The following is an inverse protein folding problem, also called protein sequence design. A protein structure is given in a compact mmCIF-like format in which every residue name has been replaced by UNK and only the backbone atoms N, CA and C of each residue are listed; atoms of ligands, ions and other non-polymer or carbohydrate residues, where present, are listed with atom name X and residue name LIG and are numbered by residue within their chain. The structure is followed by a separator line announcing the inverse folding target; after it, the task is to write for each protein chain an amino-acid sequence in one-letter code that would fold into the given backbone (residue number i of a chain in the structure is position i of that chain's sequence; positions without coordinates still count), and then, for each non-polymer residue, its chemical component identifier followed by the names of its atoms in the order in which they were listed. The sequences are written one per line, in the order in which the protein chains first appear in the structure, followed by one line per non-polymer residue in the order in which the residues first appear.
data_IF_242290886473
#
_entry.id   IF_242290886473
#
_cell.length_a   1.000
_cell.length_b   1.000
_cell.length_c   1.000
_cell.angle_alpha   90.00
_cell.angle_beta   90.00
_cell.angle_gamma   90.00
#
_symmetry.space_group_name_H-M   'P 1'
#
loop_
_entity.id
_entity.type
_entity.pdbx_description
1 polymer ?
#
# COMPACT_ATOMS: atom_id res chain seq x y z
N UNK A 1 3.12 -15.09 -20.81
CA UNK A 1 3.76 -14.84 -18.89
C UNK A 1 3.75 -13.28 -19.20
N UNK A 2 2.86 -12.68 -18.57
CA UNK A 2 2.82 -10.79 -18.27
C UNK A 2 4.24 -10.69 -17.12
N UNK A 3 4.75 -9.72 -17.18
CA UNK A 3 6.13 -9.28 -16.27
C UNK A 3 5.27 -8.20 -16.05
N UNK A 4 5.61 -8.18 -14.66
CA UNK A 4 5.70 -6.71 -13.35
C UNK A 4 6.51 -6.28 -12.84
N UNK A 5 6.50 -5.44 -13.33
CA UNK A 5 7.31 -4.09 -11.94
C UNK A 5 6.61 -3.45 -10.73
N UNK A 6 6.85 -3.99 -9.62
CA UNK A 6 5.99 -4.16 -8.35
C UNK A 6 7.27 -3.39 -7.30
N UNK A 7 6.82 -1.93 -7.13
CA UNK A 7 7.45 -0.86 -6.44
C UNK A 7 7.29 -0.83 -4.98
N UNK A 8 7.83 -0.83 -3.87
CA UNK A 8 7.46 -0.93 -2.49
C UNK A 8 7.20 -1.92 -1.81
N UNK A 9 7.24 -3.55 -2.94
CA UNK A 9 7.23 -4.75 -2.63
C UNK A 9 7.63 -5.51 -1.03
N UNK A 10 8.63 -4.69 -0.75
CA UNK A 10 9.46 -5.11 0.97
C UNK A 10 8.41 -4.46 2.04
N UNK A 11 7.24 -3.75 1.36
CA UNK A 11 6.36 -2.66 2.36
C UNK A 11 5.45 -4.03 2.81
N UNK A 12 4.50 -3.86 4.08
CA UNK A 12 3.29 -4.36 4.37
C UNK A 12 2.70 -4.84 3.24
N UNK A 13 1.66 -3.91 2.11
CA UNK A 13 0.62 -4.30 1.02
C UNK A 13 0.81 -5.19 0.15
N UNK A 14 2.55 -4.35 -0.12
CA UNK A 14 3.42 -5.10 -1.57
C UNK A 14 3.95 -6.23 -1.45
N UNK A 15 4.47 -6.79 0.07
CA UNK A 15 4.50 -8.07 0.42
C UNK A 15 3.27 -9.24 0.33
N UNK A 16 2.17 -8.71 0.62
CA UNK A 16 0.91 -9.79 0.34
C UNK A 16 0.94 -9.58 -0.96
N UNK A 17 0.65 -8.55 -1.76
CA UNK A 17 0.65 -8.82 -3.14
C UNK A 17 1.58 -9.50 -3.94
N UNK A 18 2.48 -9.47 -3.61
CA UNK A 18 3.72 -10.37 -4.30
C UNK A 18 3.27 -11.89 -3.78
N UNK A 19 2.70 -12.35 -2.87
CA UNK A 19 2.21 -14.06 -2.28
C UNK A 19 1.27 -13.89 -2.87
N UNK A 20 0.21 -13.03 -3.17
CA UNK A 20 -0.93 -13.00 -3.98
C UNK A 20 -0.69 -13.79 -5.28
N UNK A 21 -0.23 -12.95 -5.70
CA UNK A 21 -0.24 -13.00 -7.28
C UNK A 21 0.82 -14.26 -8.27
N UNK A 22 1.98 -14.61 -7.22
CA UNK A 22 2.43 -15.59 -7.55
C UNK A 22 1.88 -16.87 -7.06
N UNK A 23 0.73 -16.92 -6.04
CA UNK A 23 -0.18 -17.90 -5.90
C UNK A 23 -1.04 -18.27 -6.57
N UNK A 24 -1.54 -17.04 -7.21
CA UNK A 24 -2.82 -17.04 -7.78
C UNK A 24 -2.64 -17.12 -9.55
N UNK A 25 -1.53 -16.73 -9.82
CA UNK A 25 -1.13 -17.09 -11.46
C UNK A 25 0.37 -17.38 -11.51
N UNK A 26 -0.32 -18.61 -12.78
CA UNK A 26 0.99 -19.58 -12.74
C UNK A 26 1.85 -18.81 -14.06
N UNK A 27 1.28 -17.87 -14.93
CA UNK A 27 2.23 -17.09 -15.95
C UNK A 27 2.53 -15.49 -15.99
N UNK A 28 2.83 -15.59 -14.43
CA UNK A 28 3.41 -14.18 -14.03
C UNK A 28 4.61 -14.43 -13.89
N UNK A 29 5.56 -13.22 -13.96
CA UNK A 29 7.34 -13.09 -13.76
C UNK A 29 6.75 -11.65 -12.83
N UNK A 30 7.93 -11.34 -12.12
CA UNK A 30 7.57 -10.31 -10.61
C UNK A 30 8.75 -9.47 -10.84
N UNK A 31 9.28 -8.31 -11.20
CA UNK A 31 10.49 -7.92 -10.90
C UNK A 31 10.25 -6.75 -9.77
N UNK A 32 10.44 -6.74 -8.79
CA UNK A 32 10.44 -6.12 -7.53
C UNK A 32 11.62 -4.72 -7.29
N UNK A 33 11.08 -3.61 -7.17
CA UNK A 33 12.11 -2.54 -7.20
C UNK A 33 11.75 -2.15 -5.63
N UNK A 34 12.87 -2.29 -4.59
CA UNK A 34 12.71 -1.58 -3.16
C UNK A 34 13.94 -1.06 -2.92
N UNK A 35 13.68 0.17 -2.48
CA UNK A 35 14.58 0.80 -1.47
C UNK A 35 14.98 0.40 -0.18
N UNK A 36 14.31 -0.39 0.40
CA UNK A 36 14.62 -0.95 1.61
C UNK A 36 14.34 0.17 2.79
N UNK A 37 14.04 0.77 2.63
CA UNK A 37 13.87 2.56 3.80
C UNK A 37 13.46 1.92 5.03
N UNK A 38 12.63 2.89 5.85
CA UNK A 38 12.43 2.22 7.23
C UNK A 38 11.25 1.26 7.25
N UNK A 39 9.97 0.53 6.85
CA UNK A 39 8.98 0.18 6.82
C UNK A 39 9.68 -1.53 5.70
N UNK A 40 10.52 -1.21 4.64
CA UNK A 40 10.94 -2.13 3.66
C UNK A 40 11.67 -3.76 4.50
N UNK A 41 10.90 -4.68 4.56
CA UNK A 41 12.17 -5.97 5.30
C UNK A 41 11.92 -7.07 3.99
N UNK A 42 12.92 -7.26 3.90
CA UNK A 42 13.32 -8.19 3.03
C UNK A 42 13.01 -9.33 3.20
N UNK A 43 13.54 -9.60 4.48
CA UNK A 43 12.62 -11.24 4.96
C UNK A 43 11.20 -11.21 4.67
N UNK A 44 10.44 -10.62 4.47
CA UNK A 44 9.12 -11.03 4.40
C UNK A 44 8.85 -11.48 2.91
N UNK A 45 9.47 -11.16 1.87
CA UNK A 45 9.53 -11.42 0.77
C UNK A 45 10.29 -12.52 -0.02
N UNK A 46 11.58 -12.74 1.40
CA UNK A 46 12.99 -13.68 1.23
C UNK A 46 12.58 -14.97 0.13
N UNK A 47 11.56 -15.81 0.89
CA UNK A 47 10.93 -16.99 0.68
C UNK A 47 10.14 -17.19 -1.08
N UNK A 48 9.41 -15.62 -1.68
CA UNK A 48 9.40 -15.91 -2.91
C UNK A 48 9.85 -15.18 -4.16
N UNK A 49 11.27 -14.74 -3.55
CA UNK A 49 12.13 -14.54 -4.52
C UNK A 49 13.06 -15.65 -5.02
N UNK A 50 12.70 -16.06 -6.04
CA UNK A 50 12.88 -17.84 -6.88
C UNK A 50 14.33 -17.23 -7.68
N UNK A 51 14.26 -16.14 -8.05
CA UNK A 51 14.79 -15.68 -9.38
C UNK A 51 14.61 -16.62 -11.06
N UNK A 52 13.63 -17.19 -11.17
CA UNK A 52 12.81 -16.96 -11.72
C UNK A 52 11.74 -17.02 -12.61
N UNK A 53 10.42 -16.88 -11.22
CA UNK A 53 9.56 -16.11 -11.21
C UNK A 53 9.23 -14.68 -10.58
N UNK A 54 10.33 -14.52 -9.67
CA UNK A 54 10.06 -13.29 -8.62
C UNK A 54 12.05 -12.91 -8.67
N UNK A 55 11.69 -11.59 -8.77
CA UNK A 55 13.27 -11.35 -8.86
C UNK A 55 13.50 -10.00 -7.83
N UNK A 56 14.57 -9.60 -7.36
CA UNK A 56 14.52 -8.56 -6.27
C UNK A 56 15.78 -7.40 -6.73
N UNK A 57 14.88 -5.95 -7.11
CA UNK A 57 16.19 -5.48 -7.05
C UNK A 57 16.07 -3.79 -6.34
N UNK A 58 17.06 -4.14 -5.27
CA UNK A 58 17.16 -3.12 -4.34
C UNK A 58 17.66 -1.56 -5.27
N UNK A 59 16.83 -0.40 -5.08
CA UNK A 59 16.83 0.91 -5.65
C UNK A 59 15.53 1.87 -5.45
N UNK A 60 15.71 2.88 -5.30
CA UNK A 60 15.04 3.65 -5.32
C UNK A 60 14.34 4.40 -6.80
N UNK A 61 12.57 4.58 -6.79
CA UNK A 61 11.86 5.00 -7.57
C UNK A 61 12.17 6.29 -8.09
N UNK A 62 13.14 7.04 -7.44
CA UNK A 62 13.27 8.35 -7.60
C UNK A 62 14.82 7.98 -8.63
N UNK A 63 15.59 7.42 -8.49
CA UNK A 63 16.63 7.18 -10.09
C UNK A 63 16.40 6.93 -11.14
N UNK A 64 16.34 8.03 -11.42
CA UNK A 64 16.31 7.50 -13.07
C UNK A 64 16.93 6.80 -13.55
N UNK A 65 18.15 6.65 -13.35
CA UNK A 65 19.51 5.73 -13.71
C UNK A 65 19.05 3.99 -13.58
N UNK A 66 18.23 3.92 -12.54
CA UNK A 66 17.94 2.75 -11.63
C UNK A 66 16.43 2.09 -12.86
N UNK A 67 15.50 3.09 -12.66
CA UNK A 67 14.40 2.80 -13.57
C UNK A 67 14.90 2.97 -14.97
N UNK A 68 15.35 3.54 -15.99
CA UNK A 68 15.72 3.17 -17.19
C UNK A 68 16.22 1.98 -17.10
N UNK A 69 17.35 1.75 -16.65
CA UNK A 69 18.16 0.31 -16.52
C UNK A 69 16.65 -0.75 -16.07
N UNK A 70 16.01 -0.68 -16.02
CA UNK A 70 14.60 -1.93 -15.59
C UNK A 70 14.16 -2.16 -16.14
N UNK A 71 13.78 -0.85 -17.38
CA UNK A 71 12.52 -0.82 -18.47
C UNK A 71 14.07 -1.29 -19.83
N UNK A 72 15.17 -1.40 -19.81
CA UNK A 72 16.04 -1.90 -20.76
C UNK A 72 16.13 -3.09 -20.84
N UNK A 73 16.32 -3.62 -19.18
CA UNK A 73 16.42 -5.31 -19.53
C UNK A 73 15.27 -5.86 -19.40
N UNK A 74 14.15 -5.47 -18.54
CA UNK A 74 12.61 -5.84 -18.61
C UNK A 74 11.77 -5.55 -19.48
N UNK A 75 11.15 -6.39 -19.96
CA UNK A 75 9.78 -5.50 -21.23
C UNK A 75 8.76 -5.40 -20.01
N UNK A 76 8.02 -5.06 -19.64
CA UNK A 76 7.24 -4.82 -18.11
C UNK A 76 5.94 -4.68 -19.02
N UNK A 77 5.03 -5.66 -18.72
CA UNK A 77 3.32 -5.50 -18.94
C UNK A 77 2.58 -4.22 -17.86
N UNK A 78 3.37 -4.92 -17.00
CA UNK A 78 2.09 -4.08 -16.00
C UNK A 78 3.45 -3.56 -15.16
N UNK A 79 3.18 -2.24 -14.28
CA UNK A 79 3.35 -1.68 -13.32
C UNK A 79 2.96 -0.89 -12.38
N UNK A 80 2.82 -1.70 -11.13
CA UNK A 80 2.18 -1.34 -9.80
C UNK A 80 3.29 -1.23 -8.78
N UNK A 81 2.43 0.72 -8.52
CA UNK A 81 2.99 1.21 -7.49
C UNK A 81 2.64 1.30 -6.21
N UNK A 82 3.18 0.47 -4.96
CA UNK A 82 3.46 0.84 -3.93
C UNK A 82 4.51 1.68 -3.18
N UNK A 83 5.26 1.65 -3.57
CA UNK A 83 6.68 2.72 -3.18
C UNK A 83 5.79 4.04 -3.40
N UNK A 84 6.01 4.26 -1.53
CA UNK A 84 5.55 5.36 -0.92
C UNK A 84 6.48 5.66 -0.01
N UNK A 85 6.62 7.26 0.44
CA UNK A 85 6.59 7.10 1.97
C UNK A 85 5.12 7.57 2.97
N UNK A 86 4.87 7.04 3.93
CA UNK A 86 3.35 6.74 3.86
C UNK A 86 3.03 6.68 6.05
N UNK A 87 3.83 7.62 6.66
CA UNK A 87 3.72 7.64 7.98
C UNK A 87 3.03 9.12 8.45
N UNK A 88 1.64 9.55 8.39
CA UNK A 88 1.58 11.21 8.70
C UNK A 88 2.79 11.88 9.25
N UNK A 89 2.95 11.49 10.96
CA UNK A 89 3.67 12.30 11.76
C UNK A 89 4.95 12.48 11.01
N UNK A 90 5.71 11.44 10.44
CA UNK A 90 6.91 11.62 9.48
C UNK A 90 6.90 12.67 8.51
N UNK A 91 5.14 12.65 7.64
CA UNK A 91 5.33 13.64 6.69
C UNK A 91 5.21 15.11 7.45
N UNK A 92 4.99 15.28 8.83
CA UNK A 92 5.30 16.22 9.26
C UNK A 92 6.73 17.05 9.88
N UNK A 93 7.55 15.88 10.37
CA UNK A 93 8.74 16.16 10.69
C UNK A 93 9.28 16.52 9.33
N UNK A 94 9.36 15.20 8.18
CA UNK A 94 9.89 15.51 7.02
C UNK A 94 9.21 15.63 5.84
N UNK A 95 8.53 16.97 5.34
CA UNK A 95 7.16 17.11 4.37
C UNK A 95 7.97 16.53 2.96
N UNK A 96 9.60 17.22 2.41
CA UNK A 96 10.61 17.21 1.51
C UNK A 96 10.40 15.76 1.06
N UNK A 97 10.73 14.81 1.86
CA UNK A 97 10.94 13.19 1.38
C UNK A 97 9.68 12.95 0.80
N UNK A 98 8.62 13.01 1.14
CA UNK A 98 7.39 12.84 1.27
C UNK A 98 6.68 13.34 -0.82
N UNK A 99 7.12 14.38 -0.27
CA UNK A 99 7.14 14.97 -1.82
C UNK A 99 8.18 14.46 -3.24
N UNK A 100 9.40 14.39 -2.50
CA UNK A 100 10.02 13.64 -3.68
C UNK A 100 9.93 12.07 -3.68
N UNK A 101 9.41 11.11 -3.05
CA UNK A 101 9.20 10.11 -3.24
C UNK A 101 7.95 9.49 -3.48
N UNK A 102 6.81 9.82 -3.47
CA UNK A 102 5.33 10.40 -3.72
C UNK A 102 5.32 11.17 -5.04
N UNK A 103 5.52 11.93 -5.58
CA UNK A 103 5.02 12.34 -6.22
C UNK A 103 6.48 12.30 -7.87
N UNK A 104 7.38 12.93 -7.31
CA UNK A 104 8.87 12.76 -8.38
C UNK A 104 8.93 11.44 -8.62
N UNK A 105 9.16 10.63 -7.89
CA UNK A 105 9.11 9.13 -7.40
C UNK A 105 7.87 8.28 -8.34
N UNK A 106 7.45 8.79 -8.53
CA UNK A 106 5.72 8.56 -9.10
C UNK A 106 5.89 8.63 -11.05
N UNK A 107 6.26 10.35 -11.33
CA UNK A 107 6.26 10.67 -12.44
C UNK A 107 7.57 10.04 -13.28
N UNK A 108 8.68 9.45 -12.49
CA UNK A 108 9.28 8.65 -13.39
C UNK A 108 9.39 7.85 -13.27
N UNK A 109 8.91 7.28 -12.75
CA UNK A 109 8.00 5.37 -13.21
C UNK A 109 7.48 5.90 -14.09
N UNK A 110 6.40 6.77 -14.32
CA UNK A 110 5.32 7.24 -15.39
C UNK A 110 6.22 7.14 -16.60
N UNK A 111 7.17 8.41 -16.28
CA UNK A 111 7.67 8.43 -17.70
C UNK A 111 8.63 7.10 -18.40
N UNK A 112 9.01 6.30 -17.70
CA UNK A 112 9.93 5.49 -17.99
C UNK A 112 8.59 4.46 -19.00
N UNK A 113 7.65 4.29 -18.12
CA UNK A 113 6.70 3.62 -18.77
C UNK A 113 6.15 4.04 -20.16
N UNK A 114 5.57 5.27 -19.86
CA UNK A 114 5.87 5.86 -21.13
C UNK A 114 6.24 5.58 -22.23
N UNK A 115 7.36 6.20 -22.25
CA UNK A 115 8.85 5.78 -23.28
C UNK A 115 9.06 4.10 -23.60
N UNK A 116 8.71 3.38 -22.70
CA UNK A 116 9.00 2.04 -22.96
C UNK A 116 7.63 1.24 -24.05
N UNK A 117 6.36 1.96 -23.49
CA UNK A 117 5.52 1.15 -23.82
C UNK A 117 4.73 2.34 -25.11
N UNK A 118 5.19 3.30 -25.70
CA UNK A 118 4.79 3.83 -26.81
C UNK A 118 5.27 3.27 -28.37
N UNK A 119 3.95 3.05 -29.06
CA UNK A 119 4.22 2.48 -30.29
C UNK A 119 3.97 3.33 -31.74
N UNK A 120 3.71 4.62 -31.60
CA UNK A 120 3.55 5.46 -32.57
C UNK A 120 2.76 6.64 -32.35
N UNK A 121 1.96 7.38 -33.30
CA UNK A 121 0.45 7.78 -33.00
C UNK A 121 -0.60 7.64 -34.10
N UNK A 122 -1.47 8.20 -32.89
CA UNK A 122 -2.75 8.24 -33.85
C UNK A 122 -3.10 9.11 -35.10
N UNK A 123 -4.30 9.01 -35.52
CA UNK A 123 -4.44 9.83 -36.62
C UNK A 123 -4.63 11.78 -36.15
N UNK A 124 -5.37 11.72 -34.81
CA UNK A 124 -5.35 13.03 -33.57
C UNK A 124 -3.66 13.64 -33.28
N UNK A 125 -2.72 12.50 -33.18
CA UNK A 125 -1.43 12.68 -32.96
C UNK A 125 -1.64 11.92 -31.40
N UNK A 126 -2.28 11.69 -30.86
CA UNK A 126 -1.94 11.14 -29.59
C UNK A 126 -1.26 9.90 -29.44
N UNK A 127 -0.46 9.72 -29.07
CA UNK A 127 0.56 8.01 -28.47
C UNK A 127 -0.68 7.18 -28.70
N UNK A 128 0.32 6.28 -29.48
CA UNK A 128 -0.63 4.79 -29.68
C UNK A 128 -0.19 3.90 -28.41
N UNK A 129 -0.49 2.78 -27.77
CA UNK A 129 0.26 2.21 -26.45
C UNK A 129 0.49 0.41 -26.98
N UNK A 130 1.78 0.40 -27.05
CA UNK A 130 1.78 -1.68 -26.78
C UNK A 130 0.45 -2.27 -25.82
N UNK A 131 -0.62 -3.20 -26.54
CA UNK A 131 -1.64 -3.63 -26.22
C UNK A 131 -1.33 -4.42 -24.95
N UNK A 132 -2.27 -4.53 -23.71
CA UNK A 132 -2.14 -4.95 -22.79
C UNK A 132 -1.57 -4.38 -21.41
N UNK A 133 -0.73 -2.97 -21.90
CA UNK A 133 0.34 -2.39 -20.51
C UNK A 133 -0.67 -2.05 -19.78
N UNK A 134 -0.17 -1.49 -18.48
CA UNK A 134 -0.82 -0.57 -17.32
C UNK A 134 -0.04 0.28 -16.73
N UNK A 135 -0.54 1.29 -15.94
CA UNK A 135 0.36 1.64 -14.99
C UNK A 135 -0.57 1.96 -13.95
N UNK A 136 -0.45 1.37 -12.94
CA UNK A 136 -1.69 1.23 -11.40
C UNK A 136 -0.99 1.44 -10.70
N UNK A 137 -1.43 2.37 -9.79
CA UNK A 137 -1.11 3.68 -8.62
C UNK A 137 -2.04 2.93 -7.53
N UNK A 138 -1.14 2.40 -6.33
CA UNK A 138 -2.09 2.42 -5.30
C UNK A 138 -1.91 3.32 -4.52
N UNK A 139 -2.84 3.92 -4.17
CA UNK A 139 -3.25 5.12 -3.43
C UNK A 139 -4.06 5.20 -2.08
N UNK A 140 -4.64 6.34 -1.83
CA UNK A 140 -5.23 6.28 -0.09
C UNK A 140 -6.56 7.00 0.04
N UNK A 141 -7.71 6.77 0.89
CA UNK A 141 -8.75 7.25 1.05
C UNK A 141 -8.57 8.07 1.97
N UNK A 142 -6.98 9.03 2.36
CA UNK A 142 -6.74 9.92 3.02
C UNK A 142 -6.88 11.42 2.04
N UNK A 143 -6.52 11.12 0.83
CA UNK A 143 -6.41 12.12 -0.01
C UNK A 143 -8.10 12.60 -0.18
N UNK A 144 -8.91 12.28 0.16
CA UNK A 144 -10.17 12.95 0.61
C UNK A 144 -10.71 13.99 1.74
N UNK A 145 -9.91 14.20 2.29
CA UNK A 145 -9.52 14.55 3.50
C UNK A 145 -10.55 13.59 4.70
N UNK A 146 -11.37 14.79 5.27
CA UNK A 146 -12.12 14.47 6.17
C UNK A 146 -13.97 14.47 6.19
N UNK A 147 -14.30 12.97 6.06
CA UNK A 147 -15.77 12.69 6.48
C UNK A 147 -16.81 13.05 7.49
N UNK A 148 -17.36 13.66 6.98
CA UNK A 148 -18.47 14.17 8.29
C UNK A 148 -19.65 12.95 9.13
N UNK A 149 -20.27 13.34 9.84
CA UNK A 149 -21.13 12.38 10.18
C UNK A 149 -21.47 10.90 9.83
N UNK A 150 -22.08 11.38 8.70
CA UNK A 150 -22.75 10.63 7.88
C UNK A 150 -21.87 10.52 5.90
N UNK A 151 -22.35 9.73 5.17
CA UNK A 151 -21.98 9.56 3.90
C UNK A 151 -20.69 8.58 3.25
N UNK A 152 -20.43 8.54 2.50
CA UNK A 152 -19.18 7.96 2.02
C UNK A 152 -18.67 8.76 0.61
N UNK A 153 -17.33 8.74 0.97
CA UNK A 153 -16.15 8.60 -0.24
C UNK A 153 -16.68 8.27 -1.58
N UNK A 154 -16.83 8.89 -2.61
CA UNK A 154 -16.93 8.13 -4.34
C UNK A 154 -15.54 8.76 -4.59
N UNK A 155 -15.83 8.02 -5.82
CA UNK A 155 -14.35 7.81 -6.64
C UNK A 155 -14.17 9.91 -6.98
N UNK A 156 -15.63 9.99 -7.48
CA UNK A 156 -15.48 11.41 -7.56
C UNK A 156 -16.14 12.81 -6.95
N UNK A 157 -15.86 12.05 -5.62
CA UNK A 157 -15.85 13.28 -4.09
C UNK A 157 -14.57 14.07 -4.32
N UNK A 158 -14.20 15.59 -4.16
CA UNK A 158 -13.14 16.33 -4.27
C UNK A 158 -12.61 15.97 -3.34
N UNK A 159 -10.77 15.98 -4.17
CA UNK A 159 -9.82 15.70 -2.87
C UNK A 159 -9.26 16.96 -2.14
N UNK A 160 -9.54 16.69 -1.15
CA UNK A 160 -9.04 18.24 0.25
C UNK A 160 -8.24 17.09 1.07
N UNK A 161 -7.23 16.71 0.87
CA UNK A 161 -6.06 16.39 1.77
C UNK A 161 -5.78 17.33 3.07
N UNK A 162 -5.63 16.83 4.13
CA UNK A 162 -5.00 18.00 5.39
C UNK A 162 -3.82 17.27 6.48
N UNK A 163 -3.10 16.47 5.52
CA UNK A 163 -1.70 16.41 6.06
C UNK A 163 -0.26 16.49 4.64
N UNK A 164 0.47 16.64 4.88
CA UNK A 164 1.67 16.54 4.01
C UNK A 164 1.67 15.27 2.97
N UNK A 165 1.64 13.88 3.72
CA UNK A 165 1.19 13.05 3.27
C UNK A 165 0.68 12.65 2.27
N UNK A 166 -1.03 13.11 2.49
CA UNK A 166 -2.09 13.13 1.55
C UNK A 166 -2.22 14.13 1.16
N UNK A 167 -1.35 14.72 1.13
CA UNK A 167 -1.07 15.79 -0.34
C UNK A 167 -0.04 15.22 -1.12
N UNK A 168 0.92 14.81 -0.72
CA UNK A 168 1.95 14.01 -1.82
C UNK A 168 0.95 13.29 -2.28
N UNK A 169 0.05 11.91 -1.61
CA UNK A 169 -0.21 11.08 -2.68
C UNK A 169 -1.93 11.76 -3.15
N UNK A 170 -2.53 12.81 -3.01
CA UNK A 170 -3.14 13.38 -3.88
C UNK A 170 -2.35 14.13 -5.23
N UNK A 171 -1.27 14.81 -5.12
CA UNK A 171 -0.18 14.87 -6.10
C UNK A 171 0.04 13.71 -7.05
N UNK A 172 0.19 12.90 -6.47
CA UNK A 172 0.65 11.54 -6.94
C UNK A 172 -0.25 11.13 -7.95
N UNK A 173 -1.38 11.48 -7.50
CA UNK A 173 -2.95 10.73 -8.08
C UNK A 173 -3.23 11.84 -9.01
N UNK A 174 -3.09 13.07 -9.13
CA UNK A 174 -3.30 13.80 -9.73
C UNK A 174 -1.66 13.94 -11.07
N UNK A 175 -1.11 13.81 -11.02
CA UNK A 175 0.00 12.97 -12.04
C UNK A 175 -0.14 12.24 -13.00
N UNK A 176 -0.48 11.06 -11.85
CA UNK A 176 -1.59 9.81 -13.13
C UNK A 176 -2.67 10.14 -13.64
N UNK A 177 -3.13 10.51 -13.49
CA UNK A 177 -4.07 11.46 -13.95
C UNK A 177 -4.08 12.65 -15.61
N UNK A 178 -2.93 13.10 -14.86
CA UNK A 178 -2.55 14.47 -16.37
C UNK A 178 -1.75 13.12 -17.08
N UNK A 179 -1.10 12.15 -16.95
CA UNK A 179 -0.19 11.42 -17.71
C UNK A 179 -1.61 10.46 -18.68
N UNK A 180 -2.76 10.43 -18.30
CA UNK A 180 -3.38 9.16 -19.37
C UNK A 180 -4.28 10.75 -19.87
N UNK A 181 -4.83 11.84 -19.08
CA UNK A 181 -5.40 13.07 -19.85
C UNK A 181 -4.97 13.18 -21.12
N UNK A 182 -3.50 13.69 -20.73
CA UNK A 182 -2.58 14.33 -21.62
C UNK A 182 -1.76 12.97 -23.07
N UNK A 183 -1.82 12.74 -22.46
CA UNK A 183 -0.97 10.99 -23.75
C UNK A 183 -2.19 9.68 -23.72
N UNK A 184 -3.18 9.84 -23.00
CA UNK A 184 -3.84 8.73 -23.38
C UNK A 184 -2.90 7.54 -22.73
N UNK A 185 -2.32 7.40 -21.62
CA UNK A 185 -1.64 6.45 -20.86
C UNK A 185 -2.59 5.55 -20.32
N UNK A 186 -2.78 4.40 -20.35
CA UNK A 186 -3.14 3.17 -19.79
C UNK A 186 -2.69 3.47 -17.97
N UNK A 187 -4.04 3.59 -17.28
CA UNK A 187 -3.37 3.85 -16.14
C UNK A 187 -4.73 3.57 -15.11
N UNK A 188 -4.33 3.21 -14.09
CA UNK A 188 -5.85 2.89 -12.94
C UNK A 188 -5.23 3.41 -12.03
N UNK A 189 -6.21 3.99 -10.47
CA UNK A 189 -5.45 4.03 -9.58
C UNK A 189 -6.59 3.26 -7.94
N UNK A 190 -6.08 2.75 -7.27
CA UNK A 190 -7.07 2.04 -5.96
C UNK A 190 -6.97 3.12 -5.38
N UNK A 191 -7.84 3.53 -4.19
CA UNK A 191 -7.72 4.08 -2.94
C UNK A 191 -8.47 3.30 -1.99
N UNK A 192 -6.83 2.81 -0.88
CA UNK A 192 -7.94 2.21 -0.06
C UNK A 192 -8.33 3.12 0.90
N UNK A 193 -8.76 2.14 1.78
CA UNK A 193 -9.24 2.36 3.93
C UNK A 193 -7.78 1.72 4.50
N UNK A 194 -8.01 1.80 5.84
CA UNK A 194 -6.76 1.71 6.64
C UNK A 194 -6.99 -0.38 6.57
N UNK A 195 -5.65 -0.53 5.84
CA UNK A 195 -5.61 -1.71 6.01
C UNK A 195 -4.97 -2.16 7.02
N UNK A 196 -4.79 -3.89 7.72
CA UNK A 196 -4.57 -4.75 8.29
C UNK A 196 -4.45 -6.10 7.90
N UNK A 197 -3.61 -7.10 8.42
CA UNK A 197 -3.25 -7.90 7.93
C UNK A 197 -1.92 -8.60 8.18
N UNK A 198 -1.25 -9.66 7.89
CA UNK A 198 0.04 -9.99 8.22
C UNK A 198 0.99 -8.94 7.60
N UNK A 199 2.21 -9.06 8.84
CA UNK A 199 3.25 -8.14 7.58
C UNK A 199 3.02 -6.41 7.86
N UNK A 200 2.01 -6.61 8.83
CA UNK A 200 1.70 -4.92 9.19
C UNK A 200 2.90 -4.22 9.89
N UNK A 201 3.15 -3.11 9.55
CA UNK A 201 4.36 -2.48 10.15
C UNK A 201 4.23 -2.30 12.04
N UNK A 202 5.25 -2.40 12.43
CA UNK A 202 4.80 -2.61 13.95
C UNK A 202 4.74 -1.00 14.56
N UNK A 203 4.94 0.09 14.03
CA UNK A 203 4.24 1.15 13.71
C UNK A 203 2.87 1.90 14.37
N UNK A 204 2.43 1.17 13.26
CA UNK A 204 0.48 1.09 12.89
C UNK A 204 -0.05 0.55 14.46
N UNK A 205 -1.50 1.13 14.34
CA UNK A 205 -2.24 0.54 16.06
C UNK A 205 -1.98 -0.38 16.36
N UNK A 206 -3.09 -1.73 15.62
CA UNK A 206 -3.37 -2.54 15.63
C UNK A 206 -1.67 -3.57 16.24
N UNK A 207 -0.72 -3.64 15.29
CA UNK A 207 0.65 -4.08 15.56
C UNK A 207 1.17 -4.07 16.59
N UNK A 208 0.81 -2.36 16.91
CA UNK A 208 1.57 -1.55 17.77
C UNK A 208 0.50 -1.92 19.62
N UNK A 209 -0.26 -2.32 19.49
CA UNK A 209 -1.10 -2.56 20.58
C UNK A 209 -1.28 -4.21 20.84
N UNK A 210 -0.74 -5.23 19.75
CA UNK A 210 -0.10 -6.30 20.02
C UNK A 210 1.38 -6.58 20.48
N UNK A 211 2.23 -5.63 20.15
CA UNK A 211 3.78 -5.42 20.79
C UNK A 211 3.53 -5.06 21.90
N UNK A 212 3.25 -3.80 22.32
CA UNK A 212 2.87 -3.10 23.36
C UNK A 212 2.55 -4.23 24.79
N UNK A 213 1.17 -4.89 24.05
CA UNK A 213 0.71 -6.10 25.02
C UNK A 213 1.71 -7.07 25.54
N UNK A 214 1.99 -7.50 24.68
CA UNK A 214 3.22 -8.89 25.27
C UNK A 214 4.42 -8.22 25.75
N UNK A 215 4.86 -7.08 25.68
CA UNK A 215 5.86 -6.42 26.42
C UNK A 215 5.26 -5.92 27.71
N UNK A 216 4.12 -5.96 28.28
CA UNK A 216 3.71 -5.65 29.21
C UNK A 216 3.58 -4.22 29.43
N UNK A 217 3.57 -3.20 28.62
CA UNK A 217 4.02 -1.69 28.17
C UNK A 217 2.38 -0.93 28.15
N UNK A 218 1.95 0.32 28.41
CA UNK A 218 0.77 0.67 28.39
C UNK A 218 0.58 1.03 26.86
N UNK A 219 -1.29 0.95 26.68
CA UNK A 219 -1.30 1.10 25.05
C UNK A 219 -1.46 2.39 24.64
N UNK A 220 -0.99 3.10 24.01
CA UNK A 220 -1.78 4.68 23.08
C UNK A 220 -3.01 4.60 22.95
N UNK A 221 -3.41 5.23 22.98
CA UNK A 221 -4.68 6.08 22.30
C UNK A 221 -4.67 7.48 21.91
N UNK A 222 -4.88 7.75 20.82
CA UNK A 222 -4.66 8.67 20.57
C UNK A 222 -5.69 9.59 20.63
N UNK A 223 -5.72 10.82 21.55
CA UNK A 223 -6.93 11.78 21.81
C UNK A 223 -8.37 11.08 22.57
N UNK A 224 -9.08 10.60 22.59
CA UNK A 224 -10.31 10.19 23.26
C UNK A 224 -10.21 8.57 22.72
N UNK A 225 -9.91 8.24 21.02
CA UNK A 225 -10.08 7.45 20.78
C UNK A 225 -11.34 7.10 20.08
N UNK A 226 -12.21 8.47 19.86
CA UNK A 226 -13.47 8.22 18.85
C UNK A 226 -13.14 8.00 17.21
N UNK A 227 -11.97 8.38 17.04
CA UNK A 227 -11.75 8.27 15.59
C UNK A 227 -11.81 7.18 14.64
N UNK A 228 -13.32 6.77 14.00
CA UNK A 228 -13.20 6.19 13.13
C UNK A 228 -12.53 6.17 11.85
N UNK A 229 -12.47 4.88 11.26
CA UNK A 229 -11.32 4.61 10.64
C UNK A 229 -12.34 3.10 9.57
N UNK A 230 -12.49 2.97 8.82
CA UNK A 230 -12.80 2.00 7.69
C UNK A 230 -11.58 0.79 7.98
N UNK A 231 -11.70 -0.41 7.82
CA UNK A 231 -10.90 -1.44 7.98
C UNK A 231 -10.80 -2.19 7.19
N UNK A 232 -9.66 -2.27 6.18
CA UNK A 232 -9.67 -3.50 5.16
C UNK A 232 -8.86 -4.52 5.24
N UNK A 233 -9.36 -5.62 5.40
CA UNK A 233 -8.42 -6.95 5.42
C UNK A 233 -7.41 -6.65 4.09
N UNK A 234 -5.76 -6.73 4.43
CA UNK A 234 -4.98 -6.86 3.60
C UNK A 234 -5.08 -7.70 2.10
N UNK A 235 -5.58 -8.94 2.32
CA UNK A 235 -5.14 -10.13 0.78
C UNK A 235 -6.92 -9.14 0.33
N UNK A 236 -8.05 -9.34 0.93
CA UNK A 236 -9.07 -8.60 -0.28
C UNK A 236 -8.67 -6.84 -0.86
N UNK A 237 -8.02 -6.46 -0.29
CA UNK A 237 -7.30 -5.09 -1.00
C UNK A 237 -5.87 -5.64 -2.22
N UNK A 238 -5.06 -6.59 -1.69
CA UNK A 238 -4.24 -7.55 -2.94
C UNK A 238 -5.65 -8.02 -3.85
N UNK A 239 -6.47 -8.62 -3.48
CA UNK A 239 -7.57 -8.92 -4.83
C UNK A 239 -7.96 -8.13 -5.39
N UNK A 240 -8.98 -7.10 -5.28
CA UNK A 240 -9.00 -6.00 -5.79
C UNK A 240 -8.13 -5.26 -6.57
N UNK A 241 -6.49 -5.01 -5.64
CA UNK A 241 -5.51 -4.28 -6.91
C UNK A 241 -5.36 -5.67 -8.08
N UNK A 242 -5.48 -6.56 -8.21
CA UNK A 242 -5.41 -7.55 -9.20
C UNK A 242 -6.56 -7.79 -10.03
N UNK A 243 -7.63 -7.34 -9.36
CA UNK A 243 -8.84 -6.97 -10.54
C UNK A 243 -8.34 -5.75 -11.19
N UNK A 244 -8.68 -4.92 -10.74
CA UNK A 244 -8.03 -3.51 -11.27
C UNK A 244 -7.43 -3.54 -12.18
N UNK A 245 -5.92 -4.09 -11.82
CA UNK A 245 -4.71 -4.13 -12.86
C UNK A 245 -4.74 -4.68 -14.52
N UNK A 246 -5.98 -6.20 -13.95
CA UNK A 246 -6.46 -6.60 -15.04
C UNK A 246 -7.38 -6.23 -15.92
N UNK A 247 -8.50 -5.66 -14.96
CA UNK A 247 -10.06 -5.78 -15.76
C UNK A 247 -10.26 -4.04 -15.95
N UNK A 248 -9.53 -3.50 -15.12
CA UNK A 248 -10.31 -1.74 -14.77
C UNK A 248 -10.09 -1.22 -15.98
N UNK A 249 -10.66 -0.33 -15.99
CA UNK A 249 -11.10 1.00 -17.28
C UNK A 249 -10.05 1.98 -16.96
N UNK A 250 -9.23 2.04 -18.05
CA UNK A 250 -8.35 2.67 -18.32
C UNK A 250 -8.68 4.20 -17.92
N UNK A 251 -8.29 5.39 -17.28
CA UNK A 251 -8.35 6.21 -17.02
C UNK A 251 -9.27 6.39 -15.42
N UNK A 252 -9.22 5.41 -14.85
CA UNK A 252 -10.42 5.58 -13.78
C UNK A 252 -9.84 5.08 -12.59
N UNK A 253 -10.31 5.67 -11.38
CA UNK A 253 -10.06 5.34 -9.77
C UNK A 253 -11.01 4.24 -9.98
N UNK A 254 -10.68 3.52 -8.39
CA UNK A 254 -11.44 2.74 -7.63
C UNK A 254 -11.74 3.00 -5.69
N UNK A 255 -12.69 3.21 -5.69
CA UNK A 255 -12.40 2.92 -3.91
C UNK A 255 -12.35 1.47 -3.37
N UNK A 256 -10.97 1.05 -2.46
CA UNK A 256 -11.58 -0.21 -2.15
C UNK A 256 -11.82 -0.18 -0.18
N UNK A 257 -12.76 -0.01 0.09
CA UNK A 257 -12.81 -0.02 1.18
C UNK A 257 -13.25 -1.50 2.12
N UNK A 258 -13.67 -1.41 3.25
CA UNK A 258 -13.57 -2.98 4.27
C UNK A 258 -15.14 -3.33 4.58
N UNK A 259 -16.26 -1.91 4.47
CA UNK A 259 -17.09 -1.93 5.34
C UNK A 259 -17.17 -2.40 6.58
N UNK A 260 -16.13 -2.06 6.95
CA UNK A 260 -16.22 -2.21 8.56
C UNK A 260 -15.41 -0.91 9.72
N UNK A 261 -16.26 -0.27 9.43
CA UNK A 261 -15.78 1.29 9.92
C UNK A 261 -15.94 0.88 12.10
N UNK A 262 -14.70 1.19 12.62
CA UNK A 262 -14.34 1.28 14.02
C UNK A 262 -13.24 2.32 14.15
N UNK A 263 -14.28 2.81 15.55
CA UNK A 263 -13.42 3.67 16.44
C UNK A 263 -12.29 3.22 16.61
N UNK A 264 -11.23 3.69 16.73
CA UNK A 264 -9.73 3.21 17.43
C UNK A 264 -9.67 3.03 18.97
N UNK A 265 -10.62 3.48 19.54
CA UNK A 265 -11.20 2.76 21.15
C UNK A 265 -11.51 1.16 21.17
N UNK A 266 -12.44 0.87 19.89
CA UNK A 266 -13.37 -0.34 19.47
C UNK A 266 -12.23 -1.11 19.33
N UNK A 267 -11.07 -1.00 18.33
CA UNK A 267 -9.85 -2.17 17.88
C UNK A 267 -9.04 -2.01 18.82
N UNK A 268 -8.70 -1.36 20.13
CA UNK A 268 -8.03 -1.51 20.96
C UNK A 268 -8.63 -2.57 21.65
N UNK A 269 -10.19 -2.64 22.27
CA UNK A 269 -10.70 -3.73 23.23
C UNK A 269 -11.08 -4.54 22.00
N UNK A 270 -11.14 -5.00 21.07
CA UNK A 270 -11.21 -5.60 19.91
C UNK A 270 -10.02 -7.06 19.81
N UNK A 271 -8.99 -6.09 19.93
CA UNK A 271 -7.58 -6.42 19.61
C UNK A 271 -6.86 -7.35 21.11
N UNK A 272 -7.53 -6.99 22.17
CA UNK A 272 -6.71 -7.22 23.64
C UNK A 272 -7.91 -8.03 23.88
N UNK A 273 -9.18 -8.24 23.64
CA UNK A 273 -10.67 -9.78 23.43
C UNK A 273 -9.98 -10.38 22.88
N UNK A 274 -9.33 -10.70 21.52
CA UNK A 274 -8.77 -11.37 20.85
C UNK A 274 -7.64 -11.98 21.25
N UNK A 275 -6.72 -11.44 21.38
CA UNK A 275 -5.26 -11.77 22.41
C UNK A 275 -5.87 -13.02 23.61
N UNK A 276 -6.60 -12.19 24.22
CA UNK A 276 -7.47 -13.26 26.08
C UNK A 276 -7.51 -14.08 24.95
N UNK A 277 -8.57 -14.47 24.35
CA UNK A 277 -9.38 -15.87 23.95
C UNK A 277 -8.11 -16.26 23.41
N UNK A 278 -7.67 -16.30 22.26
CA UNK A 278 -6.12 -17.05 21.76
C UNK A 278 -5.58 -17.59 22.67
N UNK A 279 -5.31 -16.74 23.60
CA UNK A 279 -4.18 -17.69 24.59
C UNK A 279 -4.84 -18.73 25.50
N UNK A 280 -6.24 -17.71 25.58
CA UNK A 280 -7.02 -19.30 26.35
C UNK A 280 -6.93 -20.42 25.43
N UNK A 281 -7.69 -20.32 24.00
CA UNK A 281 -7.38 -21.50 23.06
C UNK A 281 -6.32 -22.26 23.41
N UNK A 282 -5.11 -21.05 23.29
CA UNK A 282 -3.90 -21.81 23.00
C UNK A 282 -2.87 -21.19 24.09
N UNK A 283 -2.74 -22.15 25.38
CA UNK A 283 -2.32 -21.54 26.32
C UNK A 283 -0.53 -21.60 26.16
N UNK A 284 0.17 -22.04 24.96
CA UNK A 284 1.47 -21.61 24.16
C UNK A 284 2.15 -20.56 24.01
N UNK A 285 0.73 -19.62 23.55
CA UNK A 285 0.98 -18.34 23.15
C UNK A 285 1.22 -17.21 24.41
N UNK A 286 1.03 -17.89 25.37
CA UNK A 286 1.08 -17.13 26.76
C UNK A 286 2.51 -17.00 27.08
N UNK A 287 3.74 -17.64 26.56
CA UNK A 287 5.29 -18.09 26.67
C UNK A 287 5.70 -17.10 25.98
N UNK A 288 4.65 -15.65 24.64
CA UNK A 288 5.07 -14.75 24.00
C UNK A 288 5.55 -13.33 25.17
N UNK A 289 4.54 -13.40 26.18
CA UNK A 289 4.30 -12.45 27.26
C UNK A 289 5.32 -12.23 27.75
N UNK A 290 6.30 -11.07 27.88
CA UNK A 290 7.46 -10.83 27.98
C UNK A 290 7.96 -10.27 30.14
N UNK A 291 6.46 -9.95 30.45
CA UNK A 291 6.00 -9.60 31.91
C UNK A 291 4.85 -10.21 32.22
N UNK A 292 4.81 -11.26 32.98
CA UNK A 292 3.31 -11.46 33.70
C UNK A 292 2.71 -10.05 33.97
N UNK A 293 1.59 -9.64 33.34
CA UNK A 293 0.33 -8.96 33.99
C UNK A 293 0.05 -8.83 34.98
N UNK A 294 0.09 -8.22 35.94
CA UNK A 294 -0.43 -8.35 37.09
C UNK A 294 -1.72 -7.61 36.84
N UNK A 295 -2.84 -8.11 36.39
CA UNK A 295 -4.23 -8.43 36.97
C UNK A 295 -4.63 -9.08 38.19
N UNK A 296 -5.31 -8.42 39.10
CA UNK A 296 -5.32 -9.44 40.31
C UNK A 296 -6.64 -10.89 39.66
N UNK A 297 -6.97 -11.01 38.10
CA UNK A 297 -7.56 -12.03 38.15
C UNK A 297 -7.06 -12.82 36.70
N UNK A 298 -5.71 -12.18 36.52
CA UNK A 298 -5.11 -12.69 35.05
C UNK A 298 -5.63 -11.85 33.58
N UNK A 299 -6.31 -10.30 34.51
CA UNK A 299 -6.52 -9.87 32.75
C UNK A 299 -5.86 -8.76 32.62
N UNK A 300 -5.82 -8.10 30.98
CA UNK A 300 -5.19 -7.43 30.64
C UNK A 300 -5.63 -6.35 30.76
N UNK A 301 -4.88 -5.36 31.54
CA UNK A 301 -6.20 -4.31 31.99
C UNK A 301 -5.34 -3.18 30.91
N UNK A 302 -6.38 -1.90 30.79
CA UNK A 302 -6.36 -0.96 29.63
C UNK A 302 -5.36 0.22 30.51
#
# INVERSE_FOLDING_TARGET
MKTYLVTGAAGFIGANYIKYILAKHSDVKVVILDALTYAGNLGTIAKDIDNERCFFIKGDICSREVVDGLFAEYRFDYVVNFAAESHVDRSIENPQLFLITNILGTQNLLDCARRAWVMGKDEQGYPTWRKGVRYHQVSTDEVYGSLGAEGFFTETTPLCPHSPYSASKTSADMVVMAYHDTYKMPVTITRCSNNYGPYHFPEKLIPLIIKNILEGKHLPVYGDGSNVRDWLYVEDHCKAIDLVVREGKEGEVYNVGGHNEKTNLEIVKLTISTIHRLMTEHPEYRQMLKKKVKGENGEISI
#
